data_IF_047506589245
#
_entry.id   IF_047506589245
#
_cell.length_a   1.000
_cell.length_b   1.000
_cell.length_c   1.000
_cell.angle_alpha   90.00
_cell.angle_beta   90.00
_cell.angle_gamma   90.00
#
_symmetry.space_group_name_H-M   'P 1'
#
loop_
_entity.id
_entity.type
_entity.pdbx_description
1 polymer ?
#
# COMPACT_ATOMS: atom_id res chain seq x y z
N UNK A 1 -27.63 48.79 -10.16
CA UNK A 1 -27.65 47.80 -10.64
C UNK A 1 -26.63 46.91 -10.57
N UNK A 2 -26.59 45.92 -10.26
CA UNK A 2 -25.48 44.59 -9.23
C UNK A 2 -24.11 44.53 -9.52
N UNK A 3 -23.37 44.55 -8.15
CA UNK A 3 -21.23 44.13 -8.74
C UNK A 3 -21.52 42.50 -9.58
N UNK A 4 -20.76 42.51 -10.11
CA UNK A 4 -19.59 41.72 -9.80
C UNK A 4 -18.22 41.69 -10.98
N UNK A 5 -17.12 41.43 -10.04
CA UNK A 5 -15.58 41.70 -10.07
C UNK A 5 -15.45 40.45 -10.32
N UNK A 6 -15.18 39.55 -11.38
CA UNK A 6 -14.41 38.52 -11.33
C UNK A 6 -13.82 37.93 -10.56
N UNK A 7 -13.89 36.27 -10.72
CA UNK A 7 -13.39 35.47 -9.72
C UNK A 7 -12.85 34.22 -10.87
N UNK A 8 -11.56 34.02 -11.22
CA UNK A 8 -10.93 32.88 -11.43
C UNK A 8 -10.86 32.07 -10.06
N UNK A 9 -11.35 30.78 -10.33
CA UNK A 9 -11.31 29.79 -9.37
C UNK A 9 -10.45 28.58 -10.52
N UNK A 10 -9.04 28.80 -10.06
CA UNK A 10 -8.55 27.93 -10.06
C UNK A 10 -8.18 26.50 -9.34
N UNK A 11 -7.66 25.24 -10.30
CA UNK A 11 -7.95 23.76 -9.62
C UNK A 11 -7.98 23.83 -7.72
N UNK A 12 -9.05 23.47 -7.06
CA UNK A 12 -8.84 22.57 -5.65
C UNK A 12 -9.73 22.07 -5.41
N UNK A 13 -10.02 20.70 -6.70
CA UNK A 13 -11.05 19.82 -5.87
C UNK A 13 -11.03 18.74 -5.01
N UNK A 14 -11.45 18.35 -3.67
CA UNK A 14 -11.47 17.71 -3.00
C UNK A 14 -11.18 18.34 -1.64
N UNK A 15 -10.33 19.08 -1.80
CA UNK A 15 -9.57 19.62 -0.18
C UNK A 15 -10.87 20.91 0.21
N UNK A 16 -11.21 21.46 -0.53
CA UNK A 16 -12.34 22.37 -0.04
C UNK A 16 -13.71 22.06 0.16
N UNK A 17 -13.98 21.45 -0.40
CA UNK A 17 -15.18 20.27 0.17
C UNK A 17 -15.86 19.70 1.34
N UNK A 18 -14.50 19.07 1.79
CA UNK A 18 -14.27 18.44 2.62
C UNK A 18 -14.61 19.97 3.95
N UNK A 19 -13.75 20.77 4.07
CA UNK A 19 -13.53 22.07 5.22
C UNK A 19 -15.00 22.50 5.45
N UNK A 20 -15.60 22.96 4.41
CA UNK A 20 -17.15 23.46 4.12
C UNK A 20 -17.68 22.75 4.88
N UNK A 21 -18.14 21.17 4.82
CA UNK A 21 -18.82 20.44 5.08
C UNK A 21 -18.46 20.58 6.82
N UNK A 22 -17.79 20.09 7.44
CA UNK A 22 -17.04 19.91 8.70
C UNK A 22 -17.48 21.14 9.41
N UNK A 23 -17.23 22.23 8.36
CA UNK A 23 -17.45 23.60 9.45
C UNK A 23 -19.37 23.67 9.41
N UNK A 24 -20.15 23.33 8.47
CA UNK A 24 -21.74 23.92 8.43
C UNK A 24 -21.74 22.89 9.27
N UNK A 25 -21.21 21.97 9.88
CA UNK A 25 -22.07 20.90 11.11
C UNK A 25 -21.74 21.42 12.17
N UNK A 26 -20.90 22.56 12.52
CA UNK A 26 -20.97 22.66 13.85
C UNK A 26 -22.01 24.01 14.10
N UNK A 27 -22.57 25.09 12.97
CA UNK A 27 -24.17 25.23 13.18
C UNK A 27 -25.47 24.63 12.61
N UNK A 28 -25.31 22.78 12.87
CA UNK A 28 -26.30 22.33 12.63
C UNK A 28 -26.50 21.88 13.78
N UNK A 29 -27.56 22.15 14.28
CA UNK A 29 -28.65 20.77 15.15
C UNK A 29 -28.99 19.47 15.22
N UNK A 30 -29.03 19.64 13.36
CA UNK A 30 -29.18 17.99 13.25
C UNK A 30 -27.86 16.91 13.14
N UNK A 31 -28.00 16.35 14.53
CA UNK A 31 -26.70 15.22 14.71
C UNK A 31 -27.04 14.17 13.74
N UNK A 32 -27.99 14.05 13.04
CA UNK A 32 -28.38 13.19 11.53
C UNK A 32 -27.53 13.36 10.69
N UNK A 33 -27.18 14.67 10.51
CA UNK A 33 -26.64 15.01 8.56
C UNK A 33 -24.73 14.82 9.27
N UNK A 34 -24.56 14.88 10.13
CA UNK A 34 -23.19 14.71 10.56
C UNK A 34 -22.56 13.36 11.17
N UNK A 35 -23.77 12.37 11.38
CA UNK A 35 -23.09 11.07 11.31
C UNK A 35 -23.71 10.51 9.76
N UNK A 36 -24.30 10.79 9.33
CA UNK A 36 -24.16 10.19 7.62
C UNK A 36 -23.31 10.84 6.94
N UNK A 37 -22.60 12.37 6.76
CA UNK A 37 -21.60 12.63 6.67
C UNK A 37 -20.07 11.75 7.11
N UNK A 38 -20.10 11.60 8.11
CA UNK A 38 -19.16 10.60 8.78
C UNK A 38 -19.29 9.31 8.20
N UNK A 39 -20.42 8.66 7.94
CA UNK A 39 -20.46 6.99 7.82
C UNK A 39 -19.85 6.74 6.43
N UNK A 40 -19.92 7.94 5.29
CA UNK A 40 -20.23 8.49 3.91
C UNK A 40 -18.39 8.36 3.97
N UNK A 41 -17.74 9.08 4.68
CA UNK A 41 -16.13 9.62 5.16
C UNK A 41 -15.67 8.02 5.27
N UNK A 42 -16.15 7.47 6.06
CA UNK A 42 -15.57 6.13 6.86
C UNK A 42 -15.64 4.73 5.59
N UNK A 43 -16.73 5.08 4.58
CA UNK A 43 -17.32 3.78 3.57
C UNK A 43 -16.17 4.42 2.87
N UNK A 44 -15.73 5.63 2.41
CA UNK A 44 -14.40 5.97 1.38
C UNK A 44 -12.88 5.56 1.89
N UNK A 45 -13.14 5.09 3.01
CA UNK A 45 -11.60 4.99 3.61
C UNK A 45 -11.68 2.91 4.04
N UNK A 46 -11.62 2.75 3.68
CA UNK A 46 -11.84 1.00 3.92
C UNK A 46 -10.09 0.65 3.28
N UNK A 47 -8.58 0.55 3.75
CA UNK A 47 -7.41 0.30 2.29
C UNK A 47 -7.95 -1.16 3.08
N UNK A 48 -8.10 -1.87 2.29
CA UNK A 48 -7.55 -3.17 1.30
C UNK A 48 -8.05 -4.75 2.01
N UNK A 49 -8.57 -5.32 1.56
CA UNK A 49 -8.87 -7.08 2.02
C UNK A 49 -9.01 -7.34 3.07
N UNK A 50 -10.71 -6.26 3.39
CA UNK A 50 -11.99 -6.89 4.47
C UNK A 50 -12.34 -8.54 4.80
N UNK A 51 -11.43 -9.63 4.42
CA UNK A 51 -11.83 -11.07 4.59
C UNK A 51 -13.02 -11.27 4.10
N UNK A 52 -13.74 -10.30 4.23
CA UNK A 52 -15.73 -10.70 3.70
C UNK A 52 -15.38 -10.71 1.92
N UNK A 53 -16.64 -11.31 1.84
CA UNK A 53 -16.95 -11.28 -0.09
C UNK A 53 -17.01 -10.09 -0.42
N UNK A 54 -16.30 -8.60 -0.28
CA UNK A 54 -16.94 -7.77 -0.67
C UNK A 54 -16.57 -7.50 -2.04
N UNK A 55 -16.40 -8.62 -3.06
CA UNK A 55 -16.09 -8.39 -4.65
C UNK A 55 -15.28 -6.87 -4.76
N UNK A 56 -14.67 -6.31 -4.08
CA UNK A 56 -14.32 -5.05 -4.30
C UNK A 56 -12.26 -5.45 -4.43
N UNK A 57 -12.10 -5.61 -5.50
CA UNK A 57 -10.70 -6.10 -5.33
C UNK A 57 -10.08 -5.50 -6.74
N UNK A 58 -8.56 -4.82 -6.73
CA UNK A 58 -7.73 -4.43 -7.44
C UNK A 58 -6.51 -4.91 -7.50
N UNK A 59 -6.38 -6.36 -7.52
CA UNK A 59 -5.21 -7.45 -7.89
C UNK A 59 -3.76 -6.50 -8.40
N UNK A 60 -4.23 -5.96 -9.59
CA UNK A 60 -3.20 -4.93 -10.43
C UNK A 60 -2.30 -4.13 -9.30
N UNK A 61 -3.38 -2.97 -9.02
CA UNK A 61 -2.95 -1.99 -8.26
C UNK A 61 -2.35 -2.32 -6.57
N UNK A 62 -2.70 -3.61 -6.77
CA UNK A 62 -1.73 -4.19 -5.17
C UNK A 62 -0.62 -4.70 -5.78
N UNK A 63 -0.23 -5.16 -7.14
CA UNK A 63 1.49 -5.52 -7.05
C UNK A 63 2.34 -4.37 -7.36
N UNK A 64 1.51 -3.31 -7.90
CA UNK A 64 1.86 -1.82 -8.41
C UNK A 64 1.90 -1.33 -6.72
N UNK A 65 1.52 -1.36 -5.79
CA UNK A 65 1.44 -0.48 -4.47
C UNK A 65 2.79 -1.43 -3.43
N UNK A 66 3.31 -2.80 -3.92
CA UNK A 66 3.64 -3.87 -3.28
C UNK A 66 5.41 -3.01 -4.45
N UNK A 67 5.82 -3.07 -5.29
CA UNK A 67 6.70 -2.49 -6.22
C UNK A 67 6.94 -1.08 -5.66
N UNK A 68 6.12 -0.15 -5.49
CA UNK A 68 6.23 1.32 -4.90
C UNK A 68 6.47 1.19 -3.15
N UNK A 69 6.66 -0.10 -2.74
CA UNK A 69 6.58 0.10 -1.31
C UNK A 69 8.56 -0.75 -1.66
N UNK A 70 8.57 -1.27 -2.33
CA UNK A 70 9.89 -2.31 -2.46
C UNK A 70 11.08 -0.56 -2.96
N UNK A 71 10.29 0.37 -3.93
CA UNK A 71 10.85 1.34 -4.23
C UNK A 71 11.10 2.50 -3.03
N UNK A 72 10.83 2.20 -2.44
CA UNK A 72 10.86 3.26 -1.01
C UNK A 72 11.49 2.86 -0.35
N UNK A 73 11.92 1.53 0.15
CA UNK A 73 12.95 0.94 0.97
C UNK A 73 14.06 1.07 0.66
N UNK A 74 14.28 1.23 -1.18
CA UNK A 74 15.38 1.13 -2.11
C UNK A 74 16.16 2.70 -1.55
N UNK A 75 15.32 3.35 -1.55
CA UNK A 75 15.50 4.70 -1.68
C UNK A 75 15.97 5.11 -0.36
N UNK A 76 15.10 4.56 1.41
CA UNK A 76 15.91 4.93 2.51
C UNK A 76 16.77 4.07 2.96
N UNK A 77 17.30 2.95 2.53
CA UNK A 77 18.61 2.06 2.44
C UNK A 77 19.73 3.28 1.93
N UNK A 78 19.48 3.49 0.87
CA UNK A 78 20.34 4.33 -0.04
C UNK A 78 20.91 6.04 0.80
N UNK A 79 19.35 6.67 1.32
CA UNK A 79 19.79 7.65 2.18
C UNK A 79 20.43 6.88 3.94
N UNK A 80 19.97 5.88 4.24
CA UNK A 80 20.89 5.56 5.37
C UNK A 80 22.15 5.43 5.22
N UNK A 81 22.40 4.92 3.93
CA UNK A 81 23.86 4.94 3.16
C UNK A 81 24.45 6.61 3.38
N UNK A 82 23.87 7.13 2.42
CA UNK A 82 24.61 8.65 2.56
C UNK A 82 25.03 9.46 3.62
N UNK A 83 23.28 9.69 4.66
CA UNK A 83 23.87 10.14 5.74
C UNK A 83 24.71 9.75 7.12
N UNK A 84 25.09 8.31 6.38
CA UNK A 84 26.00 8.27 7.77
C UNK A 84 27.61 8.10 7.63
N UNK A 85 27.99 9.09 6.24
CA UNK A 85 28.95 9.37 6.05
C UNK A 85 29.67 10.85 6.74
N UNK A 86 28.42 11.32 7.66
CA UNK A 86 29.06 12.56 8.00
C UNK A 86 27.66 12.38 9.25
N UNK A 87 28.11 11.95 10.78
CA UNK A 87 27.45 11.63 11.52
C UNK A 87 26.72 12.95 12.46
N UNK A 88 25.74 13.36 12.40
CA UNK A 88 25.45 14.08 13.46
C UNK A 88 24.25 13.81 14.25
N UNK A 89 23.50 15.16 15.15
CA UNK A 89 22.15 14.90 16.03
C UNK A 89 21.33 15.16 14.94
N UNK A 90 21.14 15.45 13.50
CA UNK A 90 20.17 15.80 12.70
C UNK A 90 20.60 14.55 12.02
N UNK A 91 21.25 14.31 11.48
CA UNK A 91 21.46 12.80 10.74
C UNK A 91 21.03 11.57 11.48
N UNK A 92 21.70 11.68 12.55
CA UNK A 92 20.80 10.39 13.54
C UNK A 92 19.17 10.17 13.75
N UNK A 93 18.50 11.55 13.89
CA UNK A 93 16.92 11.42 13.76
C UNK A 93 17.11 11.10 12.20
N UNK A 94 17.36 11.46 11.40
CA UNK A 94 16.94 11.05 10.00
C UNK A 94 16.90 9.63 9.48
N UNK A 95 18.65 9.01 10.13
CA UNK A 95 18.42 7.89 9.39
C UNK A 95 17.81 6.59 10.97
N UNK A 96 16.74 7.05 11.97
CA UNK A 96 15.99 6.51 12.63
C UNK A 96 14.69 6.73 12.00
N UNK A 97 14.47 7.19 11.82
CA UNK A 97 13.22 7.64 10.75
C UNK A 97 13.30 6.96 9.52
N UNK A 98 14.23 6.69 8.66
CA UNK A 98 14.61 5.86 7.19
C UNK A 98 14.52 4.46 7.87
N UNK A 99 14.91 3.70 8.86
CA UNK A 99 15.07 2.31 9.22
C UNK A 99 13.58 1.98 9.60
N UNK A 100 12.89 3.06 10.65
CA UNK A 100 11.62 3.08 10.74
C UNK A 100 10.88 2.65 9.56
N UNK A 101 10.72 3.73 8.24
CA UNK A 101 9.89 3.82 6.93
C UNK A 101 9.97 2.83 6.36
N UNK A 102 11.73 1.76 6.78
CA UNK A 102 12.04 0.05 6.01
C UNK A 102 11.10 -0.82 6.95
N UNK A 103 11.28 -0.44 7.77
CA UNK A 103 10.33 -1.62 8.73
C UNK A 103 8.51 -1.21 8.34
N UNK A 104 8.35 -0.50 8.25
CA UNK A 104 6.78 -0.32 8.00
C UNK A 104 6.49 -0.66 6.97
N UNK A 105 7.00 -0.35 5.75
CA UNK A 105 6.74 -0.85 4.25
C UNK A 105 7.21 -2.51 4.30
N UNK A 106 8.22 -2.98 4.67
CA UNK A 106 8.42 -4.42 4.71
C UNK A 106 7.62 -5.02 5.62
N UNK A 107 6.60 -4.56 6.36
CA UNK A 107 5.58 -5.48 7.50
C UNK A 107 4.28 -5.42 6.79
N UNK A 108 4.05 -4.34 5.58
CA UNK A 108 2.95 -4.32 4.56
C UNK A 108 2.94 -5.31 3.74
N UNK A 109 4.09 -5.57 3.44
CA UNK A 109 4.38 -6.58 2.21
C UNK A 109 3.83 -7.42 2.67
N UNK A 110 4.70 -8.31 3.80
CA UNK A 110 4.13 -9.39 4.27
C UNK A 110 2.41 -9.07 4.46
N UNK A 111 2.07 -8.07 5.42
CA UNK A 111 0.58 -8.11 5.07
C UNK A 111 -0.13 -8.52 3.96
N UNK A 112 0.22 -7.71 2.88
CA UNK A 112 -0.25 -7.69 1.84
C UNK A 112 -0.17 -8.98 0.76
N UNK A 113 0.49 -9.74 1.40
CA UNK A 113 0.93 -11.29 0.93
C UNK A 113 0.21 -12.46 1.66
N UNK A 114 0.19 -11.92 2.69
CA UNK A 114 -0.18 -13.15 3.64
C UNK A 114 -1.94 -12.78 3.49
N UNK A 115 -2.79 -11.66 3.73
CA UNK A 115 -4.02 -11.30 3.72
C UNK A 115 -4.82 -10.97 2.80
N UNK A 116 -3.97 -10.39 1.60
CA UNK A 116 -4.81 -10.71 0.41
C UNK A 116 -4.31 -11.31 -0.79
N UNK A 117 -3.23 -12.02 -1.23
CA UNK A 117 -2.76 -12.60 -1.60
C UNK A 117 -2.54 -14.23 -1.53
N UNK A 118 -2.00 -14.37 -0.41
CA UNK A 118 -2.43 -15.98 0.11
C UNK A 118 -3.23 -16.46 0.62
N UNK A 119 -4.56 -15.93 1.14
CA UNK A 119 -5.81 -16.05 1.69
C UNK A 119 -6.75 -16.49 0.46
N UNK A 120 -6.76 -14.73 0.21
CA UNK A 120 -7.48 -14.52 -1.13
C UNK A 120 -7.71 -14.91 -2.31
N UNK A 121 -6.48 -14.81 -2.95
CA UNK A 121 -6.71 -15.08 -4.32
C UNK A 121 -5.82 -16.42 -4.71
N UNK A 122 -4.82 -17.30 -4.10
CA UNK A 122 -4.15 -18.32 -4.08
C UNK A 122 -5.17 -19.33 -3.52
N UNK A 123 -5.56 -20.59 -5.00
CA UNK A 123 -6.50 -21.32 -4.21
C UNK A 123 -5.97 -22.88 -4.33
N UNK A 124 -5.78 -23.24 -2.89
CA UNK A 124 -5.49 -24.87 -3.09
C UNK A 124 -6.86 -25.80 -4.10
N UNK A 125 -6.55 -26.85 -5.26
CA UNK A 125 -6.87 -27.27 -5.70
C UNK A 125 -7.94 -28.45 -5.37
N UNK A 126 -9.01 -28.67 -5.99
CA UNK A 126 -9.77 -29.59 -5.43
C UNK A 126 -9.68 -31.00 -5.50
N UNK A 127 -8.67 -31.09 -5.87
CA UNK A 127 -7.92 -32.52 -6.16
C UNK A 127 -6.70 -32.65 -5.99
N UNK A 128 -6.41 -32.85 -4.68
CA UNK A 128 -4.64 -32.83 -4.41
C UNK A 128 -3.79 -34.00 -5.21
N UNK A 129 -4.71 -34.92 -6.33
CA UNK A 129 -3.86 -36.12 -6.63
C UNK A 129 -3.77 -35.27 -8.69
N UNK A 130 -4.64 -34.92 -8.49
CA UNK A 130 -4.04 -33.70 -9.76
C UNK A 130 -2.63 -32.96 -9.47
N UNK A 131 -1.45 -33.81 -10.19
CA UNK A 131 -0.09 -33.29 -9.97
C UNK A 131 0.35 -31.65 -10.51
N UNK A 132 -0.79 -31.51 -12.19
CA UNK A 132 -0.15 -30.01 -12.55
C UNK A 132 -1.19 -28.96 -12.05
N UNK A 133 -2.27 -29.32 -11.07
CA UNK A 133 -3.01 -28.20 -10.22
C UNK A 133 -2.27 -27.91 -9.00
N UNK A 134 -1.68 -29.07 -8.13
CA UNK A 134 -1.00 -29.03 -6.94
C UNK A 134 0.39 -28.31 -7.14
N UNK A 135 1.01 -28.78 -7.89
CA UNK A 135 2.38 -28.04 -8.73
C UNK A 135 1.90 -26.25 -8.67
N UNK A 136 1.22 -26.47 -10.08
CA UNK A 136 1.08 -24.46 -9.55
C UNK A 136 0.59 -24.44 -8.30
N UNK A 137 -0.27 -24.66 -7.38
CA UNK A 137 -0.85 -24.08 -6.06
C UNK A 137 0.93 -23.74 -5.35
N UNK A 138 1.29 -25.15 -5.58
CA UNK A 138 2.69 -25.06 -4.79
C UNK A 138 3.80 -23.88 -4.99
N UNK A 139 3.97 -23.81 -6.52
CA UNK A 139 4.60 -22.40 -7.06
C UNK A 139 4.29 -21.16 -6.45
N UNK A 140 2.95 -21.04 -6.46
CA UNK A 140 2.05 -19.67 -6.04
C UNK A 140 2.69 -19.38 -4.66
N UNK A 141 2.92 -20.45 -4.04
CA UNK A 141 2.87 -20.47 -2.60
C UNK A 141 4.42 -20.16 -2.19
N UNK A 142 5.25 -21.04 -2.79
CA UNK A 142 6.95 -20.48 -3.37
C UNK A 142 7.14 -19.14 -3.71
N UNK A 143 6.48 -18.35 -4.60
CA UNK A 143 6.60 -16.81 -4.94
C UNK A 143 5.94 -16.14 -4.20
N UNK A 144 5.20 -16.50 -3.64
CA UNK A 144 4.29 -15.55 -2.39
C UNK A 144 5.46 -15.47 -1.11
N UNK A 145 5.58 -16.43 -0.61
CA UNK A 145 6.60 -16.80 0.53
C UNK A 145 8.55 -15.69 0.22
N UNK A 146 8.54 -15.87 -1.08
CA UNK A 146 9.67 -15.61 -1.37
C UNK A 146 9.91 -13.71 -1.25
N UNK A 147 8.78 -13.22 -1.94
CA UNK A 147 8.32 -11.93 -1.49
C UNK A 147 8.09 -11.72 0.33
N UNK A 148 7.71 -12.12 1.14
CA UNK A 148 7.82 -12.36 2.48
C UNK A 148 8.94 -12.21 3.26
N UNK A 149 9.98 -12.88 2.48
CA UNK A 149 11.54 -13.17 3.14
C UNK A 149 12.29 -12.11 2.53
N UNK A 150 12.40 -11.41 1.30
CA UNK A 150 12.71 -10.37 0.25
C UNK A 150 12.42 -9.28 1.02
N UNK A 151 11.35 -9.13 1.47
CA UNK A 151 10.35 -7.67 2.43
C UNK A 151 11.38 -8.04 3.65
N UNK A 152 11.51 -8.93 4.47
CA UNK A 152 12.23 -9.10 5.76
C UNK A 152 13.72 -8.88 5.63
N UNK A 153 14.02 -9.31 4.64
CA UNK A 153 15.93 -9.19 4.17
C UNK A 153 16.04 -7.78 3.88
N UNK A 154 15.31 -6.78 3.12
CA UNK A 154 15.34 -5.57 2.49
C UNK A 154 15.29 -4.63 3.64
N UNK A 155 14.19 -4.92 4.92
CA UNK A 155 14.04 -4.10 5.78
C UNK A 155 15.43 -4.13 6.70
N UNK A 156 16.10 -5.38 7.06
CA UNK A 156 17.46 -5.57 7.83
C UNK A 156 18.38 -5.17 6.85
N UNK A 157 18.76 -4.99 5.74
CA UNK A 157 19.90 -4.67 4.79
C UNK A 157 19.82 -3.52 4.22
N UNK A 158 21.12 -2.60 4.57
CA UNK A 158 21.30 -1.75 3.40
C UNK A 158 22.02 -2.27 2.30
N UNK A 159 22.32 -3.17 1.99
CA UNK A 159 22.70 -3.61 0.11
C UNK A 159 21.54 -3.55 -0.50
N UNK A 160 21.70 -3.02 -1.70
CA UNK A 160 20.66 -2.91 -2.71
C UNK A 160 20.64 -4.38 -3.38
N UNK A 161 21.37 -4.78 -3.17
CA UNK A 161 20.68 -6.56 -3.75
C UNK A 161 19.66 -6.99 -2.92
N UNK A 162 19.38 -6.78 -1.35
CA UNK A 162 17.95 -7.22 -0.83
C UNK A 162 16.70 -6.48 -1.04
N UNK A 163 16.75 -5.38 -1.69
CA UNK A 163 15.81 -4.79 -2.49
C UNK A 163 15.40 -4.88 -4.04
N UNK A 164 16.68 -5.21 -4.67
CA UNK A 164 17.00 -5.78 -6.65
C UNK A 164 16.04 -7.13 -6.11
N UNK A 165 16.10 -8.23 -5.12
CA UNK A 165 15.69 -9.40 -5.11
C UNK A 165 14.54 -9.26 -4.89
N UNK A 166 13.79 -8.30 -3.37
CA UNK A 166 12.17 -7.65 -3.36
C UNK A 166 11.41 -7.61 -4.83
N UNK A 167 11.91 -6.32 -5.44
CA UNK A 167 11.53 -6.39 -7.00
C UNK A 167 11.45 -7.37 -7.81
N UNK A 168 12.35 -7.97 -8.10
CA UNK A 168 12.42 -9.56 -8.70
C UNK A 168 11.46 -10.59 -8.37
N UNK A 169 11.20 -10.65 -6.96
CA UNK A 169 10.05 -11.74 -6.63
C UNK A 169 8.71 -11.23 -6.72
N UNK A 170 8.24 -9.70 -6.50
CA UNK A 170 6.81 -9.32 -7.24
C UNK A 170 6.96 -9.19 -8.58
N UNK A 171 8.05 -9.08 -9.62
CA UNK A 171 7.79 -9.24 -10.88
C UNK A 171 7.91 -10.34 -11.08
N UNK A 172 8.02 -11.62 -10.57
CA UNK A 172 7.69 -13.08 -10.89
C UNK A 172 6.04 -13.38 -10.54
N UNK A 173 5.37 -12.50 -9.65
CA UNK A 173 3.76 -12.68 -9.67
C UNK A 173 3.01 -11.80 -10.41
N UNK A 174 3.83 -10.55 -10.69
CA UNK A 174 3.09 -9.34 -11.30
C UNK A 174 2.00 -10.04 -12.87
N UNK A 175 2.98 -10.99 -13.67
CA UNK A 175 2.14 -11.56 -15.31
C UNK A 175 0.79 -12.15 -14.73
N UNK A 176 0.60 -12.20 -13.52
CA UNK A 176 -0.63 -13.24 -12.58
C UNK A 176 -1.84 -12.13 -12.23
N UNK A 177 -1.35 -10.73 -12.80
CA UNK A 177 -2.24 -9.83 -12.24
C UNK A 177 -2.46 -8.41 -13.31
N UNK A 178 -2.88 -9.06 -14.38
CA UNK A 178 -2.74 -7.80 -15.39
C UNK A 178 -3.69 -6.07 -15.32
N UNK A 179 -3.23 -5.63 -15.37
CA UNK A 179 -4.74 -4.70 -15.79
C UNK A 179 -5.98 -4.94 -15.97
N UNK A 180 -6.53 -4.86 -15.32
CA UNK A 180 -7.84 -4.72 -15.67
C UNK A 180 -8.13 -3.80 -17.13
N UNK A 181 -8.46 -4.86 -18.33
CA UNK A 181 -8.57 -4.02 -19.87
C UNK A 181 -9.71 -2.90 -19.74
#
# INVERSE_FOLDING_TARGET
>A
MNRTVLTVLAAAGLGAVISTSVLDAKASSDVSGVVEAARAAVAASVPAHCEVPCGIYDDHAEVQRMLLDAQTMKKASAQIVELAKDVDAEHLNTIARWAMVKEEHGRKLQHAVAWYFLTQRVKAPKDMNDAVAREKYHGQLAAFHRISVAAMKSAQSLDPAATDELVAAIEVVAPWYPPSP
#
